data_IF_595409405504
#
_entry.id   IF_595409405504
#
_cell.length_a   1.000
_cell.length_b   1.000
_cell.length_c   1.000
_cell.angle_alpha   90.00
_cell.angle_beta   90.00
_cell.angle_gamma   90.00
#
_symmetry.space_group_name_H-M   'P 1'
#
loop_
_entity.id
_entity.type
_entity.pdbx_description
1 polymer ?
#
# COMPACT_ATOMS: atom_id res chain seq x y z
N UNK A 1 29.07 13.09 -10.65
CA UNK A 1 29.42 12.68 -9.35
C UNK A 1 29.68 13.16 -8.32
N UNK A 2 28.51 13.72 -7.86
CA UNK A 2 28.41 15.11 -6.98
C UNK A 2 27.54 14.84 -5.89
N UNK A 3 27.27 15.37 -4.53
CA UNK A 3 27.89 15.80 -3.78
C UNK A 3 27.35 15.49 -2.31
N UNK A 4 28.55 15.40 -1.28
CA UNK A 4 27.93 15.98 0.27
C UNK A 4 27.15 15.80 0.77
N UNK A 5 27.65 15.31 2.29
CA UNK A 5 27.80 16.07 3.45
C UNK A 5 26.23 15.78 4.05
N UNK A 6 26.44 15.40 5.58
CA UNK A 6 26.73 15.93 7.00
C UNK A 6 25.16 15.44 8.34
N UNK A 7 25.49 15.23 9.29
CA UNK A 7 24.88 15.25 10.47
C UNK A 7 24.77 13.88 11.11
N UNK A 8 25.28 13.22 12.05
CA UNK A 8 24.88 13.80 13.58
C UNK A 8 25.57 13.39 14.30
N UNK A 9 26.49 14.89 14.95
CA UNK A 9 27.66 14.44 16.21
C UNK A 9 26.78 14.81 17.81
N UNK A 10 25.38 14.44 17.35
CA UNK A 10 24.35 14.76 18.73
C UNK A 10 24.87 14.13 19.97
N UNK A 11 25.32 13.05 20.03
CA UNK A 11 25.08 12.00 21.16
C UNK A 11 26.85 12.14 21.96
N UNK A 12 27.88 13.05 21.79
CA UNK A 12 28.72 13.30 22.82
C UNK A 12 29.18 13.64 23.95
N UNK A 13 27.68 14.73 24.32
CA UNK A 13 27.86 15.11 25.55
C UNK A 13 26.30 15.36 26.42
N UNK A 14 26.52 14.17 26.80
CA UNK A 14 25.52 14.16 28.25
C UNK A 14 26.53 13.05 29.44
N UNK A 15 27.81 13.75 29.85
CA UNK A 15 28.76 12.86 30.69
C UNK A 15 29.45 13.58 31.16
N UNK A 16 29.01 14.80 31.38
CA UNK A 16 29.99 15.63 32.83
C UNK A 16 29.09 16.04 33.65
N UNK A 17 29.53 15.47 34.68
CA UNK A 17 28.96 16.21 36.23
C UNK A 17 27.95 17.27 36.41
N UNK A 18 26.85 17.08 36.89
CA UNK A 18 26.23 18.00 38.17
C UNK A 18 26.39 17.35 39.21
N UNK A 19 26.66 17.44 40.37
CA UNK A 19 25.97 16.84 42.08
C UNK A 19 24.68 17.84 42.22
N UNK A 20 23.13 17.05 41.98
CA UNK A 20 22.21 18.20 42.95
C UNK A 20 21.41 17.39 43.38
N UNK A 21 21.62 17.61 44.91
CA UNK A 21 21.39 16.43 46.32
C UNK A 21 19.43 16.40 46.15
N UNK A 22 19.24 14.89 46.06
CA UNK A 22 17.87 14.73 46.06
C UNK A 22 16.90 15.69 45.28
N UNK A 23 16.77 16.20 44.76
CA UNK A 23 15.27 17.23 43.97
C UNK A 23 15.82 16.39 42.42
N UNK A 24 17.36 16.37 41.79
CA UNK A 24 17.77 16.06 40.92
C UNK A 24 17.03 14.45 40.43
N UNK A 25 17.43 13.78 41.79
CA UNK A 25 17.01 12.00 41.49
C UNK A 25 15.28 11.82 41.28
N UNK A 26 14.67 12.73 41.65
CA UNK A 26 13.61 12.50 41.89
C UNK A 26 12.96 13.24 40.20
N UNK A 27 13.69 14.13 39.65
CA UNK A 27 13.05 14.97 38.40
C UNK A 27 13.55 13.76 37.63
N UNK A 28 14.61 13.30 37.30
CA UNK A 28 15.16 12.56 36.68
C UNK A 28 14.46 11.73 36.34
N UNK A 29 13.49 10.62 37.54
CA UNK A 29 13.14 9.53 37.21
C UNK A 29 11.78 9.62 36.68
N UNK A 30 11.51 10.78 37.16
CA UNK A 30 9.68 11.35 36.33
C UNK A 30 9.98 12.00 34.91
N UNK A 31 11.00 12.25 34.85
CA UNK A 31 10.96 12.48 32.83
C UNK A 31 11.55 10.99 32.46
N UNK A 32 12.86 10.70 32.83
CA UNK A 32 12.25 9.39 32.27
C UNK A 32 11.19 8.30 32.10
N UNK A 33 10.41 8.17 33.67
CA UNK A 33 9.03 7.83 32.92
C UNK A 33 8.03 8.37 32.05
N UNK A 34 8.14 9.97 31.74
CA UNK A 34 7.37 10.49 30.68
C UNK A 34 8.09 10.19 29.85
N UNK A 35 9.50 9.86 28.83
CA UNK A 35 9.68 9.17 27.76
C UNK A 35 9.73 7.97 27.53
N UNK A 36 9.26 7.20 28.31
CA UNK A 36 8.94 5.79 28.51
C UNK A 36 7.56 6.04 28.15
N UNK A 37 6.62 6.15 28.41
CA UNK A 37 5.23 6.68 27.98
C UNK A 37 4.83 7.04 26.91
N UNK A 38 5.58 8.57 26.53
CA UNK A 38 5.81 8.62 24.82
C UNK A 38 6.11 7.20 23.83
N UNK A 39 7.16 7.23 24.37
CA UNK A 39 7.80 6.00 23.21
C UNK A 39 6.62 4.31 23.25
N UNK A 40 6.15 4.27 24.17
CA UNK A 40 5.02 3.44 24.12
C UNK A 40 3.78 3.65 23.27
N UNK A 41 3.53 4.82 23.84
CA UNK A 41 2.50 5.60 22.48
C UNK A 41 2.57 5.39 21.19
N UNK A 42 3.63 5.84 20.95
CA UNK A 42 4.23 6.16 19.69
C UNK A 42 4.51 4.47 19.13
N UNK A 43 4.63 3.85 19.72
CA UNK A 43 4.62 2.05 19.57
C UNK A 43 3.45 1.65 18.92
N UNK A 44 3.00 1.70 20.19
CA UNK A 44 1.29 1.35 19.92
C UNK A 44 0.42 2.37 18.56
N UNK A 45 0.84 3.26 18.54
CA UNK A 45 0.22 3.99 17.16
C UNK A 45 1.06 3.07 15.69
N UNK A 46 2.15 2.69 15.81
CA UNK A 46 2.61 2.13 14.28
C UNK A 46 2.18 0.63 14.89
N UNK A 47 2.32 0.23 15.88
CA UNK A 47 1.61 -1.09 15.51
C UNK A 47 0.38 -1.12 14.75
N UNK A 48 -0.60 -0.34 15.43
CA UNK A 48 -2.03 0.04 15.18
C UNK A 48 -2.05 0.41 13.45
N UNK A 49 -0.81 1.62 13.18
CA UNK A 49 -1.00 1.62 12.01
C UNK A 49 -0.61 -0.04 10.92
N UNK A 50 0.60 -0.49 11.42
CA UNK A 50 0.54 -1.56 11.06
C UNK A 50 -0.49 -3.08 10.72
N UNK A 51 -1.52 -2.88 12.06
CA UNK A 51 -2.33 -3.73 11.96
C UNK A 51 -3.42 -3.40 10.85
N UNK A 52 -3.65 -1.96 11.09
CA UNK A 52 -4.85 -1.46 10.17
C UNK A 52 -4.13 -1.91 8.36
N UNK A 53 -2.89 -1.74 8.11
CA UNK A 53 -2.02 -2.11 7.03
C UNK A 53 -2.12 -3.48 6.52
N UNK A 54 -2.01 -4.96 7.28
CA UNK A 54 -1.98 -5.79 7.08
C UNK A 54 -3.72 -6.01 7.22
N UNK A 55 -5.09 -5.72 7.64
CA UNK A 55 -5.89 -6.30 8.07
C UNK A 55 -6.82 -5.57 6.23
N UNK A 56 -5.64 -4.30 5.81
CA UNK A 56 -6.44 -3.93 4.44
C UNK A 56 -6.32 -4.70 3.94
N UNK A 57 -4.98 -5.42 3.38
CA UNK A 57 -4.73 -6.52 2.48
C UNK A 57 -5.96 -7.49 2.29
N UNK A 58 -6.37 -8.26 3.19
CA UNK A 58 -7.25 -9.58 2.92
C UNK A 58 -8.50 -9.10 3.04
N UNK A 59 -8.93 -7.90 3.23
CA UNK A 59 -10.53 -8.04 3.92
C UNK A 59 -11.79 -8.02 3.30
N UNK A 60 -12.88 -8.75 2.84
CA UNK A 60 -13.81 -8.32 1.73
C UNK A 60 -14.47 -6.93 2.03
N UNK A 61 -13.91 -6.05 2.98
CA UNK A 61 -14.10 -4.82 3.13
C UNK A 61 -13.13 -3.89 2.08
N UNK A 62 -12.29 -4.47 2.54
CA UNK A 62 -11.43 -3.56 0.68
C UNK A 62 -11.97 -3.85 -0.52
N UNK A 63 -12.38 -5.23 -0.80
CA UNK A 63 -13.06 -4.78 -1.93
C UNK A 63 -14.16 -4.11 -2.07
N UNK A 64 -14.83 -3.73 -1.50
CA UNK A 64 -16.09 -3.04 -1.26
C UNK A 64 -15.37 -1.38 -1.38
N UNK A 65 -14.98 -1.08 -1.06
CA UNK A 65 -13.82 0.08 -0.79
C UNK A 65 -13.24 0.12 -1.92
N UNK A 66 -12.77 -0.39 -2.87
CA UNK A 66 -12.43 -0.58 -4.05
C UNK A 66 -13.68 -0.42 -4.98
N UNK A 67 -14.18 -1.14 -5.38
CA UNK A 67 -15.94 -1.00 -5.57
C UNK A 67 -16.29 0.23 -5.73
N UNK A 68 -16.68 0.44 -4.92
CA UNK A 68 -17.14 2.19 -4.67
C UNK A 68 -16.52 3.45 -5.36
N UNK A 69 -15.23 3.04 -5.24
CA UNK A 69 -14.32 4.27 -5.68
C UNK A 69 -14.00 4.13 -6.97
N UNK A 70 -14.42 3.14 -7.41
CA UNK A 70 -13.99 3.28 -8.93
C UNK A 70 -15.71 3.29 -9.80
N UNK A 71 -16.30 3.01 -8.93
CA UNK A 71 -17.70 2.78 -9.73
C UNK A 71 -18.30 4.90 -9.62
N UNK A 72 -17.59 5.41 -8.10
CA UNK A 72 -17.80 6.85 -8.00
C UNK A 72 -16.91 7.57 -8.88
N UNK A 73 -15.75 7.17 -9.69
CA UNK A 73 -14.34 7.79 -10.20
C UNK A 73 -13.82 8.55 -9.13
N UNK A 74 -13.94 8.05 -8.08
CA UNK A 74 -12.95 8.61 -6.93
C UNK A 74 -11.93 7.67 -6.82
N UNK A 75 -11.24 7.16 -7.45
CA UNK A 75 -9.72 5.55 -7.00
C UNK A 75 -8.75 6.58 -7.82
N UNK A 76 -7.64 7.11 -6.98
CA UNK A 76 -6.52 8.21 -7.87
C UNK A 76 -5.92 6.82 -7.74
N UNK A 77 -4.65 7.06 -9.12
CA UNK A 77 -3.61 6.43 -9.21
C UNK A 77 -2.82 6.70 -8.38
N UNK A 78 -2.08 6.32 -7.49
CA UNK A 78 -0.60 6.20 -6.56
C UNK A 78 0.86 7.32 -7.08
N UNK A 79 0.65 7.20 -8.90
CA UNK A 79 1.89 7.83 -8.66
C UNK A 79 1.54 8.81 -9.91
N UNK A 80 0.40 8.95 -10.28
CA UNK A 80 0.19 10.60 -11.38
C UNK A 80 -1.05 11.46 -10.46
N UNK A 81 -1.48 10.65 -9.37
CA UNK A 81 -2.56 11.25 -8.48
C UNK A 81 -3.90 11.72 -9.24
N UNK A 82 -3.70 11.15 -10.72
CA UNK A 82 -5.19 11.74 -11.47
C UNK A 82 -6.46 10.26 -11.10
N UNK A 83 -7.56 10.73 -11.32
CA UNK A 83 -8.49 9.69 -11.32
C UNK A 83 -8.63 8.43 -12.03
N UNK A 84 -8.64 7.58 -11.88
CA UNK A 84 -9.09 6.33 -12.35
C UNK A 84 -10.38 6.72 -13.63
N UNK A 85 -10.37 6.60 -14.79
CA UNK A 85 -11.31 6.82 -15.26
C UNK A 85 -11.81 4.95 -16.04
N UNK A 86 -13.15 5.04 -16.21
CA UNK A 86 -13.62 3.66 -16.58
C UNK A 86 -12.92 3.35 -18.16
N UNK A 87 -12.34 4.19 -18.46
CA UNK A 87 -12.08 3.87 -19.73
C UNK A 87 -10.67 3.69 -19.97
N UNK A 88 -9.40 3.99 -19.21
CA UNK A 88 -8.31 3.82 -18.66
C UNK A 88 -8.05 2.54 -18.64
N UNK A 89 -6.66 2.35 -19.30
CA UNK A 89 -6.05 0.87 -19.26
C UNK A 89 -5.19 1.12 -17.42
N UNK A 90 -5.27 -0.24 -16.94
CA UNK A 90 -5.07 0.08 -15.29
C UNK A 90 -4.34 -1.40 -15.43
N UNK A 91 -3.26 -1.47 -14.50
CA UNK A 91 -2.19 -2.40 -13.78
C UNK A 91 -3.01 -2.45 -11.85
N UNK A 92 -3.69 -3.71 -11.76
CA UNK A 92 -3.93 -3.84 -10.17
C UNK A 92 -2.60 -4.97 -9.71
N UNK A 93 -2.03 -4.59 -8.89
CA UNK A 93 -1.56 -5.48 -8.10
C UNK A 93 -1.78 -6.56 -7.70
N UNK A 94 -1.08 -7.94 -7.45
CA UNK A 94 -2.23 -9.14 -7.08
C UNK A 94 -2.03 -9.31 -5.49
N UNK A 95 -0.60 -8.50 -4.99
CA UNK A 95 -0.83 -8.24 -3.37
C UNK A 95 -1.42 -7.68 -2.65
N UNK A 96 -0.77 -6.26 -2.87
CA UNK A 96 -2.02 -5.74 -2.28
C UNK A 96 -3.58 -4.48 -3.19
N UNK A 97 -3.49 -5.08 -4.26
CA UNK A 97 -4.95 -4.64 -4.81
C UNK A 97 -4.71 -3.28 -5.26
N UNK A 98 -3.34 -2.29 -5.22
CA UNK A 98 -3.12 -1.00 -5.41
C UNK A 98 -3.71 -1.34 -7.12
N UNK A 99 -4.36 -0.08 -7.70
CA UNK A 99 -5.03 -0.07 -8.88
C UNK A 99 -3.61 1.24 -9.36
N UNK A 100 -3.00 1.20 -10.48
CA UNK A 100 -2.39 2.28 -11.50
C UNK A 100 -2.92 2.51 -12.73
N UNK A 101 -2.90 3.52 -13.36
CA UNK A 101 -2.47 3.52 -15.10
C UNK A 101 -1.60 2.52 -15.57
N UNK A 102 -1.60 1.60 -16.30
CA UNK A 102 -0.73 1.65 -17.36
C UNK A 102 0.20 2.28 -17.49
N UNK A 103 0.13 3.44 -18.18
CA UNK A 103 1.35 4.21 -18.85
C UNK A 103 2.09 4.38 -17.34
N UNK A 104 1.52 4.67 -16.45
CA UNK A 104 2.26 4.97 -15.26
C UNK A 104 3.05 4.45 -14.58
N UNK A 105 2.68 3.04 -14.33
CA UNK A 105 3.62 1.45 -14.42
C UNK A 105 4.58 1.40 -15.39
N UNK A 106 4.68 1.70 -16.67
CA UNK A 106 5.34 1.60 -17.77
C UNK A 106 6.52 2.45 -16.91
N UNK A 107 6.43 3.54 -17.39
CA UNK A 107 7.24 4.79 -17.00
C UNK A 107 8.15 4.62 -15.55
N UNK A 108 7.24 4.23 -14.80
CA UNK A 108 7.85 3.75 -13.11
C UNK A 108 9.11 2.51 -13.65
N UNK A 109 8.72 1.17 -14.17
CA UNK A 109 9.55 0.60 -14.26
C UNK A 109 10.73 0.76 -15.43
N UNK A 110 10.73 1.96 -16.38
CA UNK A 110 11.47 2.32 -17.18
C UNK A 110 12.45 3.22 -16.30
N UNK A 111 12.11 3.91 -15.45
CA UNK A 111 12.31 4.93 -14.71
C UNK A 111 13.84 4.13 -13.66
N UNK A 112 13.45 2.64 -13.59
CA UNK A 112 14.25 1.79 -12.82
C UNK A 112 15.42 0.97 -13.65
N UNK A 113 14.95 0.72 -14.97
CA UNK A 113 16.25 0.52 -16.01
C UNK A 113 17.30 0.43 -15.89
N UNK A 114 18.24 1.40 -15.18
CA UNK A 114 19.62 1.56 -14.94
C UNK A 114 20.57 0.55 -14.47
N UNK A 115 19.82 -0.42 -13.64
CA UNK A 115 20.23 -1.15 -12.67
C UNK A 115 19.58 -2.32 -12.02
N UNK A 116 19.32 -3.27 -13.43
CA UNK A 116 18.63 -4.57 -13.16
C UNK A 116 17.78 -5.11 -12.40
N UNK A 117 17.02 -4.19 -11.70
CA UNK A 117 15.89 -4.99 -10.82
C UNK A 117 14.58 -4.85 -11.54
N UNK A 118 13.68 -5.61 -11.21
CA UNK A 118 12.49 -6.28 -11.54
C UNK A 118 11.71 -4.90 -11.10
N UNK A 119 10.68 -5.23 -12.39
CA UNK A 119 9.12 -3.85 -12.10
C UNK A 119 9.02 -4.54 -10.76
N UNK A 120 8.32 -3.80 -9.89
CA UNK A 120 8.23 -3.89 -8.67
C UNK A 120 6.95 -3.25 -8.77
N UNK A 121 5.67 -2.83 -7.74
CA UNK A 121 4.98 -2.23 -7.40
C UNK A 121 5.44 -1.00 -6.64
N UNK A 122 5.13 0.24 -7.06
CA UNK A 122 4.67 0.85 -6.05
C UNK A 122 4.64 0.86 -4.70
N UNK A 123 3.65 0.64 -4.34
CA UNK A 123 2.73 0.73 -2.91
C UNK A 123 3.41 -0.33 -2.36
N UNK A 124 3.64 -1.73 -2.68
CA UNK A 124 4.05 -3.10 -1.39
C UNK A 124 5.44 -4.05 -2.29
N UNK A 125 6.17 -3.04 -2.98
CA UNK A 125 7.25 -3.39 -3.80
C UNK A 125 7.68 -4.74 -4.25
N UNK A 126 5.86 -5.53 -4.15
CA UNK A 126 5.77 -7.10 -5.49
C UNK A 126 6.42 -6.88 -6.34
N UNK A 127 7.12 -7.71 -7.21
CA UNK A 127 7.28 -7.87 -8.46
C UNK A 127 5.96 -8.09 -9.60
N UNK A 128 6.03 -7.31 -10.74
CA UNK A 128 4.81 -7.17 -11.79
C UNK A 128 5.67 -7.61 -12.96
N UNK A 129 4.74 -8.37 -13.29
CA UNK A 129 5.11 -8.78 -14.50
C UNK A 129 5.97 -8.04 -15.98
N UNK A 130 6.92 -8.41 -16.70
CA UNK A 130 7.33 -7.98 -17.68
C UNK A 130 6.55 -6.98 -18.89
N UNK A 131 5.77 -7.64 -19.07
CA UNK A 131 4.04 -7.97 -20.28
C UNK A 131 3.80 -6.78 -20.08
N UNK A 132 3.59 -6.50 -18.95
CA UNK A 132 2.52 -4.93 -18.60
C UNK A 132 1.39 -4.50 -19.90
N UNK A 133 0.73 -5.48 -19.69
CA UNK A 133 -0.13 -5.68 -20.56
C UNK A 133 -1.65 -5.38 -19.27
N UNK A 134 -2.87 -4.85 -20.05
CA UNK A 134 -4.21 -4.18 -19.80
C UNK A 134 -5.04 -5.54 -19.82
N UNK A 135 -5.37 -6.46 -18.62
CA UNK A 135 -6.53 -7.23 -18.87
C UNK A 135 -7.18 -6.69 -17.51
N UNK A 136 -8.40 -7.27 -17.77
CA UNK A 136 -9.73 -7.35 -16.31
C UNK A 136 -8.73 -7.76 -15.04
N UNK A 137 -9.94 -7.49 -13.90
CA UNK A 137 -8.69 -7.72 -12.64
C UNK A 137 -8.82 -9.16 -12.37
N UNK A 138 -9.97 -10.16 -13.13
CA UNK A 138 -9.19 -11.77 -13.32
C UNK A 138 -8.50 -12.10 -14.34
N UNK A 139 -7.82 -11.60 -14.95
CA UNK A 139 -7.03 -12.05 -16.14
C UNK A 139 -7.94 -12.46 -17.43
N UNK A 140 -8.72 -12.66 -17.39
CA UNK A 140 -9.47 -13.40 -18.26
C UNK A 140 -9.52 -12.84 -20.03
N UNK A 141 -9.72 -11.38 -19.59
CA UNK A 141 -9.69 -10.61 -20.67
C UNK A 141 -9.01 -9.41 -21.33
N UNK A 142 -8.38 -9.65 -21.98
CA UNK A 142 -7.39 -8.27 -22.76
C UNK A 142 -8.22 -7.30 -23.71
N UNK A 143 -8.22 -6.37 -22.98
CA UNK A 143 -8.47 -4.81 -23.22
C UNK A 143 -9.64 -4.55 -22.41
N UNK A 144 -10.51 -5.21 -21.50
CA UNK A 144 -12.07 -4.93 -21.20
C UNK A 144 -12.36 -4.08 -21.81
N UNK A 145 -13.48 -3.85 -22.60
CA UNK A 145 -14.48 -2.72 -22.96
C UNK A 145 -15.62 -2.79 -21.45
N UNK A 146 -15.63 -1.36 -21.25
CA UNK A 146 -16.23 -0.48 -19.92
C UNK A 146 -17.72 -1.48 -20.26
N UNK A 147 -18.66 -1.70 -19.49
CA UNK A 147 -19.67 -2.71 -19.13
C UNK A 147 -20.83 -1.95 -18.74
N UNK A 148 -21.64 -1.06 -18.93
CA UNK A 148 -22.85 -0.28 -18.21
C UNK A 148 -23.47 -1.00 -16.99
N UNK A 149 -23.34 -0.15 -15.78
CA UNK A 149 -23.87 -1.38 -14.41
C UNK A 149 -22.89 -1.98 -13.81
N UNK A 150 -22.03 -2.77 -14.34
CA UNK A 150 -20.79 -3.13 -14.35
C UNK A 150 -19.55 -2.28 -13.93
N UNK A 151 -19.05 -2.61 -12.43
CA UNK A 151 -17.57 -2.14 -11.81
C UNK A 151 -16.74 -1.65 -13.27
N UNK A 152 -16.21 -0.89 -13.49
CA UNK A 152 -15.23 -0.68 -13.88
C UNK A 152 -13.87 -1.54 -14.39
N UNK A 153 -13.26 -2.06 -15.54
CA UNK A 153 -12.38 -3.24 -15.58
C UNK A 153 -12.52 -4.27 -15.26
N UNK A 154 -13.91 -4.89 -15.22
CA UNK A 154 -14.35 -6.32 -14.37
C UNK A 154 -15.23 -6.74 -15.94
N UNK A 155 -15.05 -7.91 -16.27
CA UNK A 155 -15.54 -8.65 -17.15
C UNK A 155 -16.80 -9.39 -17.32
N UNK A 156 -16.98 -9.27 -16.34
CA UNK A 156 -18.63 -10.00 -15.75
C UNK A 156 -18.70 -11.33 -15.82
N UNK A 157 -17.61 -12.29 -16.74
CA UNK A 157 -16.92 -13.59 -16.46
C UNK A 157 -17.22 -13.73 -14.84
N UNK A 158 -17.04 -15.33 -14.17
CA UNK A 158 -16.93 -16.29 -13.40
C UNK A 158 -15.65 -15.77 -12.73
N UNK A 159 -15.10 -15.14 -12.01
CA UNK A 159 -13.77 -15.08 -11.60
C UNK A 159 -13.15 -16.66 -11.57
N UNK A 160 -11.55 -16.21 -11.94
CA UNK A 160 -10.54 -17.09 -12.84
C UNK A 160 -10.22 -17.63 -11.27
N UNK A 161 -9.94 -17.40 -10.32
CA UNK A 161 -9.54 -17.92 -8.90
C UNK A 161 -10.82 -18.65 -8.76
N UNK A 162 -9.81 -20.77 -8.90
CA UNK A 162 -11.02 -21.53 -8.69
C UNK A 162 -11.35 -21.68 -7.28
N UNK A 163 -10.75 -20.90 -5.86
CA UNK A 163 -11.67 -20.79 -4.62
C UNK A 163 -12.69 -19.63 -4.80
N UNK A 164 -12.49 -18.82 -5.74
CA UNK A 164 -13.57 -17.71 -5.92
C UNK A 164 -14.91 -17.99 -6.83
N UNK A 165 -16.13 -17.39 -6.01
CA UNK A 165 -17.73 -18.16 -6.49
C UNK A 165 -18.37 -16.88 -7.36
N UNK A 166 -17.48 -15.62 -7.16
CA UNK A 166 -17.94 -14.63 -7.45
C UNK A 166 -18.00 -14.13 -8.90
N UNK A 167 -18.39 -13.25 -9.82
CA UNK A 167 -17.96 -12.72 -11.03
C UNK A 167 -16.65 -11.54 -10.94
N UNK A 168 -16.04 -11.76 -11.82
CA UNK A 168 -14.82 -10.92 -12.26
C UNK A 168 -14.82 -9.77 -10.96
N UNK A 169 -13.73 -9.55 -9.87
CA UNK A 169 -14.02 -8.26 -9.37
C UNK A 169 -12.94 -7.24 -8.49
N UNK A 170 -12.66 -6.30 -8.30
CA UNK A 170 -11.52 -6.20 -7.87
C UNK A 170 -11.34 -6.80 -6.49
N UNK A 171 -9.90 -6.20 -6.12
CA UNK A 171 -9.83 -6.49 -4.63
C UNK A 171 -9.75 -8.09 -4.67
N UNK A 172 -9.38 -8.27 -2.97
CA UNK A 172 -8.94 -9.74 -2.79
C UNK A 172 -10.00 -10.65 -3.18
N UNK A 173 -10.39 -11.90 -3.17
CA UNK A 173 -11.74 -13.21 -3.30
C UNK A 173 -11.65 -12.99 -1.84
N UNK A 174 -12.84 -13.53 -1.99
CA UNK A 174 -13.53 -14.04 -0.21
C UNK A 174 -13.33 -15.29 -0.30
N UNK A 175 -12.41 -15.78 1.17
CA UNK A 175 -12.59 -16.85 1.09
C UNK A 175 -13.59 -17.45 1.63
N UNK A 176 -13.91 -18.76 1.16
CA UNK A 176 -15.15 -19.65 1.53
C UNK A 176 -15.29 -19.37 2.75
N UNK A 177 -16.59 -18.61 3.01
CA UNK A 177 -17.08 -19.23 4.45
C UNK A 177 -17.21 -20.69 4.28
N UNK A 178 -16.37 -21.51 5.13
CA UNK A 178 -17.26 -22.67 5.86
C UNK A 178 -18.44 -22.45 6.38
N UNK A 179 -19.54 -23.01 5.80
CA UNK A 179 -20.71 -22.83 6.87
C UNK A 179 -20.87 -23.96 7.51
N UNK A 180 -20.33 -23.79 8.64
CA UNK A 180 -20.31 -24.65 9.81
C UNK A 180 -22.17 -25.19 10.04
#
# INVERSE_FOLDING_TARGET
>A
MSNDRNTNTFWKNVATGVGVAAAGAALAYLVSELFTEEASRAEERADERRRRSLQGEKSPELRKVIIDKLNSGTYDCNICLEEISRNDEIVSCKKCYTINHLRCIKSHCESSGGSGRSPHCPSCRKSIDYELQYYCFCGSNFNPMPIEGVTPHCCLSRCTNRNCRLQCHPGPCAERYREN
#
